data_IF_484940792090
#
_entry.id   IF_484940792090
#
_cell.length_a   1.000
_cell.length_b   1.000
_cell.length_c   1.000
_cell.angle_alpha   90.00
_cell.angle_beta   90.00
_cell.angle_gamma   90.00
#
_symmetry.space_group_name_H-M   'P 1'
#
loop_
_entity.id
_entity.type
_entity.pdbx_description
1 polymer ?
#
# COMPACT_ATOMS: atom_id res chain seq x y z
N UNK A 1 -24.10 11.68 -20.08
CA UNK A 1 -23.70 10.19 -20.38
C UNK A 1 -23.49 9.58 -19.03
N UNK A 2 -24.51 8.38 -18.82
CA UNK A 2 -24.44 7.09 -17.71
C UNK A 2 -22.23 6.87 -18.16
N UNK A 3 -21.87 6.88 -16.78
CA UNK A 3 -20.53 6.01 -16.94
C UNK A 3 -20.96 4.69 -17.55
N UNK A 4 -19.85 4.31 -18.37
CA UNK A 4 -20.69 2.52 -18.32
C UNK A 4 -19.78 1.75 -17.19
N UNK A 5 -20.57 0.67 -17.00
CA UNK A 5 -20.69 0.19 -15.64
C UNK A 5 -19.41 0.21 -15.14
N UNK A 6 -18.60 1.13 -14.04
CA UNK A 6 -17.91 0.88 -13.51
C UNK A 6 -17.16 -0.11 -12.76
N UNK A 7 -16.46 -1.00 -13.41
CA UNK A 7 -15.85 -2.11 -12.83
C UNK A 7 -15.73 -2.20 -11.46
N UNK A 8 -15.58 -2.84 -10.52
CA UNK A 8 -15.10 -3.04 -9.23
C UNK A 8 -13.57 -3.02 -9.49
N UNK A 9 -13.10 -1.86 -8.31
CA UNK A 9 -11.64 -1.83 -8.27
C UNK A 9 -11.52 -2.20 -7.11
N UNK A 10 -10.39 -3.01 -7.06
CA UNK A 10 -10.11 -2.85 -5.96
C UNK A 10 -8.36 -2.43 -5.13
N UNK A 11 -8.25 -2.30 -3.72
CA UNK A 11 -7.37 -1.22 -3.07
C UNK A 11 -7.19 -2.60 -2.36
N UNK A 12 -5.82 -2.26 -1.81
CA UNK A 12 -5.21 -2.87 -0.62
C UNK A 12 -4.76 -1.87 0.46
N UNK A 13 -4.57 -2.73 1.82
CA UNK A 13 -3.25 -1.92 3.15
C UNK A 13 -2.11 -2.71 2.85
N UNK A 14 -1.22 -1.98 3.06
CA UNK A 14 0.15 -2.29 3.42
C UNK A 14 -0.01 -1.88 5.45
N UNK A 15 -0.01 -2.62 6.55
CA UNK A 15 -0.17 -2.09 7.73
C UNK A 15 1.53 -1.63 7.87
N UNK A 16 1.45 -1.14 9.46
CA UNK A 16 2.72 -0.57 9.61
C UNK A 16 3.62 -1.64 9.72
N UNK A 17 3.31 -2.94 10.13
CA UNK A 17 4.53 -3.94 10.31
C UNK A 17 4.60 -4.56 9.02
N UNK A 18 3.56 -4.64 8.15
CA UNK A 18 3.77 -4.80 6.69
C UNK A 18 4.98 -4.56 6.13
N UNK A 19 5.03 -3.05 6.19
CA UNK A 19 5.96 -1.61 6.12
C UNK A 19 7.38 -2.17 6.27
N UNK A 20 7.24 -2.25 7.70
CA UNK A 20 8.51 -2.58 8.69
C UNK A 20 9.50 -3.84 8.54
N UNK A 21 8.76 -4.86 7.92
CA UNK A 21 8.64 -6.27 8.03
C UNK A 21 9.04 -6.76 6.49
N UNK A 22 7.73 -6.69 5.19
CA UNK A 22 7.52 -6.89 4.19
C UNK A 22 8.47 -6.06 3.33
N UNK A 23 8.37 -4.97 3.16
CA UNK A 23 8.53 -3.90 2.71
C UNK A 23 9.97 -3.14 2.78
N UNK A 24 10.64 -3.68 3.59
CA UNK A 24 11.61 -3.69 4.52
C UNK A 24 13.25 -3.20 2.97
N UNK A 25 12.99 -4.25 1.96
CA UNK A 25 13.96 -4.81 1.03
C UNK A 25 13.21 -4.50 -0.37
N UNK A 26 14.61 -4.72 -1.19
CA UNK A 26 13.74 -4.38 -2.62
C UNK A 26 13.45 -5.89 -3.06
N UNK A 27 13.56 -6.89 -2.60
CA UNK A 27 12.35 -8.10 -3.11
C UNK A 27 11.36 -8.53 -2.40
N UNK A 28 10.91 -8.28 -1.04
CA UNK A 28 9.70 -8.24 -0.54
C UNK A 28 8.69 -6.92 -1.23
N UNK A 29 9.32 -5.81 -1.61
CA UNK A 29 8.72 -4.40 -2.61
C UNK A 29 8.40 -5.22 -3.44
N UNK A 30 9.64 -6.11 -4.25
CA UNK A 30 8.78 -6.22 -5.69
C UNK A 30 7.94 -7.81 -5.35
N UNK A 31 8.08 -8.48 -4.42
CA UNK A 31 6.66 -9.15 -4.14
C UNK A 31 5.71 -8.68 -3.81
N UNK A 32 5.38 -7.57 -3.48
CA UNK A 32 4.40 -6.95 -2.67
C UNK A 32 3.53 -6.52 -3.95
N UNK A 33 4.09 -6.07 -5.29
CA UNK A 33 3.80 -5.33 -6.23
C UNK A 33 3.13 -6.53 -7.22
N UNK A 34 3.97 -7.41 -7.56
CA UNK A 34 3.36 -8.85 -7.98
C UNK A 34 2.11 -9.70 -7.50
N UNK A 35 2.11 -9.46 -6.08
CA UNK A 35 0.93 -9.67 -5.77
C UNK A 35 -0.22 -8.88 -5.80
N UNK A 36 0.11 -7.07 -5.75
CA UNK A 36 -1.37 -6.61 -5.91
C UNK A 36 -1.40 -6.93 -7.80
N UNK A 37 -0.18 -6.94 -8.84
CA UNK A 37 -0.48 -7.14 -10.21
C UNK A 37 -1.86 -8.24 -10.02
N UNK A 38 -1.05 -9.27 -9.36
CA UNK A 38 -2.13 -10.76 -9.56
C UNK A 38 -3.50 -11.00 -9.27
N UNK A 39 -3.27 -10.11 -8.02
CA UNK A 39 -5.50 -9.50 -7.60
C UNK A 39 -5.96 -8.47 -8.40
N UNK A 40 -5.35 -7.73 -9.33
CA UNK A 40 -5.48 -6.60 -10.03
C UNK A 40 -5.88 -5.14 -9.25
N UNK A 41 -5.44 -5.41 -8.13
CA UNK A 41 -5.18 -4.14 -7.53
C UNK A 41 -4.77 -2.80 -7.80
N UNK A 42 -5.30 -1.71 -8.01
CA UNK A 42 -4.81 -0.37 -8.77
C UNK A 42 -4.48 0.63 -7.66
N UNK A 43 -5.06 0.55 -6.13
CA UNK A 43 -3.97 1.62 -5.12
C UNK A 43 -4.19 0.49 -4.19
N UNK A 44 -2.76 1.05 -3.39
CA UNK A 44 -2.36 0.50 -1.79
C UNK A 44 -2.41 2.19 -1.11
N UNK A 45 -3.04 1.47 0.15
CA UNK A 45 -2.29 2.22 1.00
C UNK A 45 -0.86 1.84 1.88
N UNK A 46 -0.44 3.11 2.40
CA UNK A 46 0.50 2.28 3.25
C UNK A 46 0.42 3.22 4.43
N UNK A 47 0.36 2.28 5.51
CA UNK A 47 0.08 1.98 6.92
C UNK A 47 1.20 3.40 7.65
N UNK A 48 1.02 4.43 8.14
CA UNK A 48 2.27 5.27 9.18
C UNK A 48 2.25 4.57 10.34
N UNK A 49 0.37 4.30 10.91
CA UNK A 49 0.71 3.55 12.50
C UNK A 49 -0.56 2.50 12.86
N UNK A 50 0.11 1.73 13.42
CA UNK A 50 -1.24 0.29 13.90
C UNK A 50 -0.32 0.39 15.09
N UNK A 51 -0.65 0.59 16.17
CA UNK A 51 0.34 0.39 17.67
C UNK A 51 2.01 0.18 17.69
N UNK A 52 2.44 0.82 16.43
CA UNK A 52 3.60 0.68 15.98
C UNK A 52 3.77 1.61 14.70
N UNK A 53 4.72 2.32 14.61
CA UNK A 53 5.08 3.31 13.67
C UNK A 53 5.92 2.87 12.67
N UNK A 54 5.36 2.82 11.25
CA UNK A 54 6.49 2.31 9.88
C UNK A 54 7.09 3.21 10.08
N UNK A 55 8.53 3.01 9.82
CA UNK A 55 10.13 3.65 9.51
C UNK A 55 9.39 4.29 7.81
N UNK A 56 9.85 5.47 8.45
CA UNK A 56 9.45 6.99 7.05
C UNK A 56 10.34 6.05 6.21
N UNK A 57 11.52 6.20 6.39
CA UNK A 57 12.35 5.79 4.81
C UNK A 57 12.08 4.68 3.91
N UNK A 58 11.08 3.44 4.73
CA UNK A 58 10.38 2.54 3.85
C UNK A 58 9.19 2.64 3.44
N UNK A 59 8.76 3.43 4.14
CA UNK A 59 7.22 3.98 3.71
C UNK A 59 7.62 4.96 2.25
N UNK A 60 8.91 5.87 2.23
CA UNK A 60 9.38 6.77 0.96
C UNK A 60 9.56 5.58 0.19
N UNK A 61 10.25 4.53 -0.27
CA UNK A 61 11.06 3.62 -0.62
C UNK A 61 9.63 2.98 -1.60
N UNK A 62 8.60 2.65 -0.68
CA UNK A 62 7.58 1.83 -1.22
C UNK A 62 6.70 2.86 -2.00
N UNK A 63 6.48 3.72 -1.55
CA UNK A 63 5.54 4.75 -2.16
C UNK A 63 6.47 5.11 -3.41
N UNK A 64 7.60 5.40 -3.74
CA UNK A 64 8.03 5.82 -4.96
C UNK A 64 8.13 4.42 -5.54
N UNK A 65 8.54 3.10 -5.48
CA UNK A 65 8.12 2.20 -6.10
C UNK A 65 6.42 1.88 -6.43
N UNK A 66 5.74 2.10 -5.96
CA UNK A 66 4.12 1.45 -6.64
C UNK A 66 4.14 2.27 -7.48
N UNK A 67 4.02 4.20 -7.22
CA UNK A 67 4.28 4.89 -7.87
C UNK A 67 4.50 4.69 -9.22
N UNK A 68 6.17 4.28 -9.31
CA UNK A 68 6.44 4.08 -10.48
C UNK A 68 6.08 3.35 -11.30
N UNK A 69 5.25 1.68 -10.47
CA UNK A 69 4.54 0.83 -10.95
C UNK A 69 3.10 0.76 -11.70
N UNK A 70 2.88 2.23 -11.15
CA UNK A 70 1.19 2.12 -12.04
C UNK A 70 0.23 2.66 -10.58
N UNK A 71 0.75 2.31 -9.70
CA UNK A 71 -0.13 2.43 -8.84
C UNK A 71 -0.93 3.93 -8.13
N UNK A 72 -1.92 3.87 -7.78
CA UNK A 72 -2.26 4.96 -6.82
C UNK A 72 -1.84 4.71 -5.58
N UNK A 73 -1.10 5.52 -5.18
CA UNK A 73 -0.91 5.22 -3.91
C UNK A 73 -1.14 6.12 -2.32
N UNK A 74 -1.79 6.14 -0.98
CA UNK A 74 -2.37 6.85 -0.61
C UNK A 74 -1.46 6.39 1.15
N UNK A 75 -1.44 7.85 1.90
CA UNK A 75 -0.92 7.37 3.44
C UNK A 75 -1.93 6.93 4.32
N UNK A 76 -1.95 6.16 5.48
CA UNK A 76 -3.21 5.80 6.23
C UNK A 76 -2.92 5.88 7.67
N UNK A 77 -3.87 5.91 8.45
CA UNK A 77 -3.74 5.48 9.94
C UNK A 77 -4.41 5.22 10.48
N UNK A 78 -4.70 3.54 11.10
CA UNK A 78 -5.65 3.01 11.69
C UNK A 78 -5.16 2.99 13.16
N UNK A 79 -5.78 3.75 13.87
CA UNK A 79 -5.82 4.14 15.11
C UNK A 79 -6.05 3.02 15.93
N UNK A 80 -5.42 2.99 17.49
CA UNK A 80 -5.50 1.74 18.33
C UNK A 80 -5.77 2.38 19.46
N UNK A 81 -7.06 2.27 20.07
CA UNK A 81 -7.26 3.10 21.43
C UNK A 81 -7.99 4.24 21.34
N UNK A 82 -7.95 4.51 20.21
CA UNK A 82 -8.86 5.93 19.54
C UNK A 82 -9.86 5.81 18.59
N UNK A 83 -10.85 6.21 18.34
CA UNK A 83 -12.11 6.71 17.61
C UNK A 83 -12.53 7.59 17.54
#
# INVERSE_FOLDING_TARGET
MARPNASLVFSTLFTAQDVNNLLKDDAGRRQAVDFCRGLRITKVYLETFRGEYAREELLTAAKELFLREGFQVSGCVTTVSFG
#
